data_IF_275848847353
#
_entry.id   IF_275848847353
#
_cell.length_a   1.000
_cell.length_b   1.000
_cell.length_c   1.000
_cell.angle_alpha   90.00
_cell.angle_beta   90.00
_cell.angle_gamma   90.00
#
_symmetry.space_group_name_H-M   'P 1'
#
loop_
_entity.id
_entity.type
_entity.pdbx_description
1 polymer ?
#
# COMPACT_ATOMS: atom_id res chain seq x y z
N UNK A 1 -3.07 16.51 26.19
CA UNK A 1 -2.78 15.30 25.47
C UNK A 1 -2.26 14.56 27.09
N UNK A 2 -2.73 13.63 27.46
CA UNK A 2 -2.61 13.30 28.78
C UNK A 2 -2.54 11.46 28.19
N UNK A 3 -1.61 10.38 28.81
CA UNK A 3 -1.76 9.13 28.80
C UNK A 3 -2.82 8.24 29.41
N UNK A 4 -3.37 7.44 28.55
CA UNK A 4 -4.44 6.82 28.96
C UNK A 4 -3.89 5.59 29.22
N UNK A 5 -4.38 4.77 30.16
CA UNK A 5 -4.02 3.45 30.63
C UNK A 5 -4.26 2.23 29.68
N UNK A 6 -4.27 1.09 29.42
CA UNK A 6 -5.32 0.23 28.75
C UNK A 6 -5.16 -1.00 30.60
N UNK A 7 -6.33 -1.41 30.85
CA UNK A 7 -7.32 -2.18 31.80
C UNK A 7 -7.55 -3.67 31.85
N UNK A 8 -7.31 -4.94 32.13
CA UNK A 8 -7.37 -5.83 32.08
C UNK A 8 -9.21 -6.29 32.54
N UNK A 9 -9.40 -5.60 33.40
CA UNK A 9 -10.67 -5.81 34.66
C UNK A 9 -12.29 -6.15 33.77
N UNK A 10 -11.76 -5.78 32.79
CA UNK A 10 -13.08 -6.31 31.92
C UNK A 10 -12.82 -7.41 30.43
N UNK A 11 -11.69 -6.99 30.29
CA UNK A 11 -10.93 -8.36 29.09
C UNK A 11 -10.05 -8.67 29.29
N UNK A 12 -9.39 -10.04 29.73
CA UNK A 12 -8.05 -10.54 30.23
C UNK A 12 -7.04 -10.42 28.57
N UNK A 13 -6.63 -9.05 28.08
CA UNK A 13 -5.99 -9.21 26.90
C UNK A 13 -4.50 -9.98 27.42
N UNK A 14 -4.22 -10.36 28.59
CA UNK A 14 -2.40 -10.72 28.50
C UNK A 14 -3.31 -12.12 28.26
N UNK A 15 -3.70 -12.58 28.62
CA UNK A 15 -3.92 -14.10 28.79
C UNK A 15 -4.28 -14.30 27.16
N UNK A 16 -4.98 -13.77 26.49
CA UNK A 16 -5.25 -14.02 25.20
C UNK A 16 -4.15 -13.64 23.87
N UNK A 17 -3.24 -13.16 24.61
CA UNK A 17 -1.87 -12.56 23.32
C UNK A 17 -2.21 -11.94 22.78
N UNK A 18 -3.35 -10.72 22.71
CA UNK A 18 -3.35 -9.73 21.68
C UNK A 18 -1.96 -8.72 21.37
N UNK A 19 -1.70 -8.12 22.80
CA UNK A 19 -0.73 -7.33 22.11
C UNK A 19 0.80 -7.92 21.82
N UNK A 20 1.63 -7.72 20.86
CA UNK A 20 2.59 -7.68 20.57
C UNK A 20 3.40 -6.63 20.12
N UNK A 21 5.13 -6.87 20.82
CA UNK A 21 5.82 -5.92 21.06
C UNK A 21 6.18 -5.29 19.78
N UNK A 22 5.96 -3.98 19.87
CA UNK A 22 6.41 -2.80 18.78
C UNK A 22 5.28 -2.81 17.95
N UNK A 23 3.95 -3.30 18.08
CA UNK A 23 2.96 -3.24 17.72
C UNK A 23 2.34 -1.34 17.93
N UNK A 24 1.52 -1.04 17.08
CA UNK A 24 0.31 -0.04 17.29
C UNK A 24 -1.18 -0.76 17.23
N UNK A 25 -1.87 0.08 18.57
CA UNK A 25 -3.42 -0.56 18.17
C UNK A 25 -4.47 0.44 18.32
N UNK A 26 -5.19 0.31 18.10
CA UNK A 26 -6.80 1.07 18.13
C UNK A 26 -7.54 0.22 19.14
N UNK A 27 -7.72 1.17 20.40
CA UNK A 27 -8.37 0.27 21.26
C UNK A 27 -9.84 1.58 21.74
N UNK A 28 -10.98 0.65 21.46
CA UNK A 28 -12.20 1.42 22.15
C UNK A 28 -12.61 0.58 23.19
N UNK A 29 -13.29 0.75 24.25
CA UNK A 29 -13.30 0.23 25.12
C UNK A 29 -14.29 1.51 26.73
N UNK A 30 -14.61 0.79 28.16
CA UNK A 30 -15.10 1.80 28.56
C UNK A 30 -14.24 2.85 29.02
N UNK A 31 -14.65 4.39 29.21
CA UNK A 31 -13.29 4.85 30.27
C UNK A 31 -13.76 4.52 31.72
N UNK A 32 -12.85 4.26 32.29
CA UNK A 32 -12.30 4.26 34.07
C UNK A 32 -11.77 5.13 34.75
N UNK A 33 -11.65 5.88 35.72
CA UNK A 33 -11.00 6.34 36.00
C UNK A 33 -10.88 5.91 37.61
N UNK A 34 -9.77 5.71 37.94
CA UNK A 34 -9.63 5.33 39.52
C UNK A 34 -7.88 5.52 39.87
N UNK A 35 -7.66 5.74 41.12
CA UNK A 35 -6.27 5.83 41.24
C UNK A 35 -5.77 7.05 40.85
N UNK A 36 -6.37 8.09 40.61
CA UNK A 36 -5.96 9.65 39.69
C UNK A 36 -5.50 9.48 38.24
N UNK A 37 -5.88 7.80 37.72
CA UNK A 37 -5.13 7.47 36.29
C UNK A 37 -6.21 7.39 35.23
N UNK A 38 -6.68 8.24 33.61
CA UNK A 38 -7.28 7.70 33.66
C UNK A 38 -7.52 6.16 32.60
N UNK A 39 -8.34 5.48 32.52
CA UNK A 39 -8.05 4.46 32.11
C UNK A 39 -9.13 3.70 31.10
N UNK A 40 -9.19 3.09 30.19
CA UNK A 40 -9.75 2.46 29.06
C UNK A 40 -9.81 0.58 29.14
N UNK A 41 -11.01 0.28 29.06
CA UNK A 41 -11.25 -1.00 29.28
C UNK A 41 -12.04 -1.78 28.47
N UNK A 42 -11.45 -2.36 27.41
CA UNK A 42 -11.66 -3.43 26.74
C UNK A 42 -12.53 -4.09 26.64
N UNK A 43 -13.64 -4.05 26.08
CA UNK A 43 -14.91 -5.22 26.69
C UNK A 43 -15.00 -6.83 26.01
N UNK A 44 -13.67 -6.81 25.16
CA UNK A 44 -13.64 -8.22 24.23
C UNK A 44 -12.56 -7.91 22.94
N UNK A 45 -12.20 -8.86 22.07
CA UNK A 45 -11.39 -8.99 21.57
C UNK A 45 -11.13 -8.16 20.13
N UNK A 46 -12.77 -7.90 19.42
CA UNK A 46 -13.00 -6.74 18.31
C UNK A 46 -12.56 -5.54 19.13
N UNK A 47 -12.82 -5.28 20.16
CA UNK A 47 -12.35 -3.94 20.85
C UNK A 47 -11.03 -3.12 20.88
N UNK A 48 -9.81 -4.02 20.13
CA UNK A 48 -8.87 -4.11 20.03
C UNK A 48 -8.26 -4.37 19.04
N UNK A 49 -8.04 -3.28 17.93
CA UNK A 49 -7.22 -3.42 16.87
C UNK A 49 -6.13 -3.27 15.99
N UNK A 50 -5.17 -4.12 15.83
CA UNK A 50 -4.33 -3.83 15.23
C UNK A 50 -4.06 -2.43 13.88
N UNK A 51 -3.21 -1.87 14.20
CA UNK A 51 -3.05 -1.06 13.17
C UNK A 51 -1.71 -1.29 12.63
N UNK A 52 -2.44 -2.10 11.42
CA UNK A 52 -1.47 -2.62 10.55
C UNK A 52 -1.01 -1.13 9.98
N UNK A 53 0.48 -0.38 9.85
CA UNK A 53 1.07 0.81 9.26
C UNK A 53 0.79 0.18 7.47
N UNK A 54 0.14 0.42 6.45
CA UNK A 54 0.06 0.41 5.34
C UNK A 54 0.03 -1.00 4.89
N UNK A 55 -1.05 -1.61 4.50
CA UNK A 55 -1.27 -2.56 3.66
C UNK A 55 -0.05 -2.66 2.66
N UNK A 56 0.76 -3.51 2.65
CA UNK A 56 1.71 -3.55 1.25
C UNK A 56 0.78 -3.47 0.21
N UNK A 57 1.21 -2.48 -0.72
CA UNK A 57 0.25 -2.52 -1.87
C UNK A 57 1.24 -3.55 -2.91
N UNK A 58 0.81 -4.68 -3.78
CA UNK A 58 1.22 -5.02 -4.36
C UNK A 58 2.04 -4.07 -5.46
N UNK A 59 3.07 -4.47 -5.52
CA UNK A 59 3.81 -3.39 -6.64
C UNK A 59 4.49 -2.63 -6.25
N UNK A 60 4.58 -2.18 -4.90
CA UNK A 60 6.08 -1.14 -4.03
C UNK A 60 7.24 -1.43 -5.21
N UNK A 61 7.86 -2.87 -4.49
CA UNK A 61 9.26 -2.93 -5.46
C UNK A 61 9.20 -2.92 -7.27
N UNK A 62 8.22 -2.79 -7.43
CA UNK A 62 8.19 -2.43 -9.13
C UNK A 62 8.74 -0.81 -9.66
N UNK A 63 9.39 -1.14 -10.38
CA UNK A 63 10.62 -0.08 -10.50
C UNK A 63 10.28 0.55 -12.17
N UNK A 64 10.17 1.92 -12.31
CA UNK A 64 9.76 1.95 -13.78
C UNK A 64 10.74 3.09 -14.03
N UNK A 65 11.84 3.51 -15.18
CA UNK A 65 12.84 4.06 -15.25
C UNK A 65 13.31 4.28 -16.96
N UNK A 66 13.83 4.84 -17.40
CA UNK A 66 14.38 7.05 -16.55
C UNK A 66 13.19 6.90 -16.37
N UNK A 67 13.10 8.26 -15.58
CA UNK A 67 11.81 9.16 -15.42
C UNK A 67 13.00 10.59 -15.22
N UNK A 68 13.08 11.67 -16.23
CA UNK A 68 12.17 11.64 -17.10
C UNK A 68 12.51 10.50 -18.30
N UNK A 69 11.75 9.95 -19.29
CA UNK A 69 11.84 9.33 -20.44
C UNK A 69 12.09 10.09 -22.02
N UNK A 70 12.54 9.28 -23.21
CA UNK A 70 12.54 9.82 -24.30
C UNK A 70 11.69 8.91 -24.76
N UNK A 71 12.65 7.23 -25.46
CA UNK A 71 11.92 6.60 -26.57
C UNK A 71 11.89 5.51 -25.80
N UNK A 72 12.16 5.19 -24.86
CA UNK A 72 11.72 3.74 -24.00
C UNK A 72 11.76 4.25 -22.50
N UNK A 73 10.86 3.30 -22.24
CA UNK A 73 10.69 2.94 -20.36
C UNK A 73 10.70 1.74 -19.97
N UNK A 74 11.47 1.48 -18.78
CA UNK A 74 11.73 0.20 -18.41
C UNK A 74 11.13 0.13 -17.04
N UNK A 75 10.88 -1.14 -17.03
CA UNK A 75 9.66 -1.95 -15.83
C UNK A 75 10.39 -2.99 -15.56
N UNK A 76 11.13 -2.92 -13.82
CA UNK A 76 11.70 -4.04 -13.43
C UNK A 76 10.82 -4.06 -11.98
N UNK A 77 10.97 -5.57 -11.58
CA UNK A 77 10.35 -6.84 -10.79
C UNK A 77 9.19 -6.73 -11.34
N UNK A 78 8.94 -7.06 -12.77
CA UNK A 78 7.41 -7.19 -13.34
C UNK A 78 7.24 -8.82 -13.80
N UNK A 79 7.54 -9.69 -13.43
CA UNK A 79 7.08 -10.71 -13.11
C UNK A 79 6.03 -11.14 -12.85
N UNK A 80 5.46 -10.85 -12.11
CA UNK A 80 4.21 -11.08 -11.49
C UNK A 80 3.02 -10.25 -12.22
N UNK A 81 3.69 -9.22 -13.02
CA UNK A 81 2.65 -8.48 -13.97
C UNK A 81 2.09 -9.30 -15.07
N UNK A 82 0.54 -9.23 -15.39
CA UNK A 82 -0.18 -9.76 -16.41
C UNK A 82 -0.07 -8.75 -17.48
N UNK A 83 -0.54 -7.81 -16.93
CA UNK A 83 -0.92 -6.59 -18.02
C UNK A 83 -0.26 -5.31 -17.68
N UNK A 84 0.57 -4.36 -18.36
CA UNK A 84 1.26 -2.95 -18.67
C UNK A 84 0.84 -2.22 -19.79
N UNK A 85 -0.31 -0.91 -18.91
CA UNK A 85 -0.48 0.27 -19.97
C UNK A 85 -0.38 1.23 -19.57
N UNK A 86 -0.27 2.30 -20.31
CA UNK A 86 0.19 3.58 -20.17
C UNK A 86 -0.82 4.38 -20.76
N UNK A 87 -1.53 5.62 -19.73
CA UNK A 87 -2.77 6.15 -19.81
C UNK A 87 -1.86 7.57 -19.76
N UNK A 88 -2.42 8.56 -20.03
CA UNK A 88 -2.28 10.38 -20.03
C UNK A 88 -2.62 10.94 -18.99
N UNK A 89 -2.77 12.41 -18.54
CA UNK A 89 -3.66 12.81 -17.52
C UNK A 89 -4.80 12.64 -17.83
N UNK A 90 -5.55 12.62 -18.97
CA UNK A 90 -6.82 12.62 -19.21
C UNK A 90 -7.66 11.11 -19.17
N UNK A 91 -7.04 10.14 -19.23
CA UNK A 91 -7.26 8.86 -18.81
C UNK A 91 -7.31 8.18 -20.28
N UNK A 92 -6.71 8.42 -21.55
CA UNK A 92 -6.28 7.61 -22.85
C UNK A 92 -5.66 6.80 -22.61
N UNK A 93 -5.86 5.23 -23.00
CA UNK A 93 -4.63 4.28 -22.64
C UNK A 93 -3.98 4.53 -24.04
N UNK A 94 -2.95 4.39 -24.26
CA UNK A 94 -1.86 5.23 -25.20
C UNK A 94 -1.20 3.96 -25.52
N UNK A 95 -0.65 3.11 -24.47
CA UNK A 95 -0.05 1.77 -24.96
C UNK A 95 -0.58 0.58 -24.03
N UNK A 96 -0.83 -0.97 -24.54
CA UNK A 96 -1.20 -1.44 -23.35
C UNK A 96 -0.47 -2.97 -24.51
N UNK A 97 0.33 -3.55 -23.45
CA UNK A 97 0.88 -5.01 -24.00
C UNK A 97 0.51 -5.96 -22.52
N UNK A 98 0.58 -7.60 -23.03
CA UNK A 98 0.32 -8.61 -22.12
C UNK A 98 1.91 -8.74 -21.65
N UNK A 99 2.23 -8.58 -20.47
CA UNK A 99 3.32 -9.13 -20.06
C UNK A 99 3.78 -10.77 -20.13
N UNK A 100 5.10 -11.39 -20.33
CA UNK A 100 5.69 -12.84 -20.76
C UNK A 100 6.10 -13.20 -19.57
N UNK A 101 6.01 -12.28 -18.49
CA UNK A 101 6.37 -13.16 -17.23
C UNK A 101 7.54 -12.81 -16.65
N UNK A 102 8.69 -12.39 -17.82
CA UNK A 102 9.71 -11.69 -17.42
C UNK A 102 9.75 -10.67 -16.53
N UNK A 103 11.31 -10.83 -15.63
CA UNK A 103 11.38 -9.98 -14.40
C UNK A 103 11.20 -8.45 -15.21
N UNK A 104 11.78 -8.42 -16.46
CA UNK A 104 11.79 -7.04 -16.95
C UNK A 104 10.93 -6.57 -17.95
N UNK A 105 10.27 -5.99 -18.49
CA UNK A 105 9.33 -5.28 -19.37
C UNK A 105 10.08 -3.80 -20.26
N UNK A 106 10.00 -3.79 -21.36
CA UNK A 106 10.52 -3.04 -22.25
C UNK A 106 9.45 -2.23 -22.64
N UNK A 107 9.02 -1.46 -22.85
CA UNK A 107 7.83 -0.10 -23.59
C UNK A 107 9.05 0.77 -24.77
N UNK A 108 8.35 0.62 -25.32
CA UNK A 108 8.82 1.48 -26.65
C UNK A 108 7.68 2.43 -26.89
N UNK A 109 8.30 3.98 -26.61
CA UNK A 109 7.32 5.03 -26.31
C UNK A 109 7.63 6.23 -27.12
N UNK A 110 8.45 5.28 -28.68
CA UNK A 110 8.51 6.36 -29.94
C UNK A 110 7.33 7.94 -30.05
N UNK A 111 6.32 7.05 -29.87
CA UNK A 111 5.20 7.95 -31.23
C UNK A 111 4.36 9.16 -29.90
N UNK A 112 4.80 8.54 -28.61
CA UNK A 112 4.10 9.56 -27.05
C UNK A 112 4.59 10.95 -27.44
N UNK A 113 3.73 12.07 -27.44
CA UNK A 113 4.11 13.66 -27.66
C UNK A 113 4.69 13.50 -26.16
N UNK A 114 5.73 14.78 -25.68
CA UNK A 114 5.91 14.90 -24.37
C UNK A 114 4.85 15.25 -23.56
N UNK A 115 4.99 14.84 -22.23
CA UNK A 115 3.74 14.90 -21.31
C UNK A 115 4.05 14.38 -20.32
N UNK A 116 2.70 14.20 -19.10
CA UNK A 116 2.76 13.19 -17.79
C UNK A 116 1.88 12.36 -18.03
N UNK A 117 2.81 11.22 -18.38
CA UNK A 117 1.86 9.44 -18.27
C UNK A 117 2.30 8.73 -16.85
N UNK A 118 0.67 8.20 -16.68
CA UNK A 118 1.09 6.85 -15.64
C UNK A 118 0.95 5.64 -16.48
N UNK A 119 1.73 4.81 -15.81
CA UNK A 119 2.14 3.21 -16.25
C UNK A 119 1.46 2.76 -15.17
N UNK A 120 0.41 1.86 -15.85
CA UNK A 120 -0.29 0.96 -14.50
C UNK A 120 0.14 -0.02 -15.04
N UNK A 121 0.26 -1.11 -14.01
CA UNK A 121 0.75 -2.62 -13.66
C UNK A 121 -0.23 -3.18 -13.13
N UNK A 122 -0.66 -4.02 -13.88
CA UNK A 122 -2.19 -4.79 -12.97
C UNK A 122 -1.17 -6.48 -13.56
N UNK A 123 -1.86 -7.43 -12.30
CA UNK A 123 -1.10 -8.62 -12.25
C UNK A 123 -2.34 -9.80 -12.00
N UNK A 124 -2.25 -10.94 -12.10
CA UNK A 124 -3.11 -11.83 -12.43
C UNK A 124 -5.02 -12.02 -11.20
N UNK A 125 -4.42 -11.22 -9.85
CA UNK A 125 -5.22 -11.29 -9.10
C UNK A 125 -5.90 -9.62 -8.87
N UNK A 126 -5.75 -9.04 -9.82
CA UNK A 126 -6.25 -7.40 -10.37
C UNK A 126 -6.16 -6.65 -9.64
N UNK A 127 -4.83 -7.15 -8.58
CA UNK A 127 -4.06 -5.97 -8.09
C UNK A 127 -3.29 -4.88 -8.48
N UNK A 128 -3.10 -3.41 -8.38
CA UNK A 128 -2.16 -2.62 -9.33
C UNK A 128 -1.08 -1.65 -8.80
N UNK A 129 -0.05 -1.48 -9.50
CA UNK A 129 1.00 -0.64 -9.70
C UNK A 129 0.82 0.49 -9.96
N UNK A 130 0.77 1.61 -10.08
CA UNK A 130 1.23 2.86 -10.77
C UNK A 130 2.26 3.52 -10.53
N UNK A 131 3.08 4.08 -11.76
CA UNK A 131 4.05 5.08 -11.66
C UNK A 131 3.87 6.19 -12.88
N UNK A 132 4.26 7.36 -12.35
CA UNK A 132 4.34 8.62 -12.67
C UNK A 132 5.55 8.78 -13.69
N UNK A 133 5.41 8.99 -14.95
CA UNK A 133 6.21 9.68 -15.65
C UNK A 133 6.53 10.24 -16.45
N UNK A 134 7.43 11.22 -16.64
CA UNK A 134 7.30 12.38 -17.73
C UNK A 134 8.31 11.97 -18.71
N UNK A 135 7.89 12.11 -19.78
CA UNK A 135 8.07 12.65 -21.15
C UNK A 135 8.83 13.62 -21.23
N UNK A 136 10.23 13.29 -21.90
CA UNK A 136 10.83 14.95 -22.77
C UNK A 136 10.41 15.06 -24.14
#
# INVERSE_FOLDING_TARGET
TGTVYVDDDMYDYIDAGVFTLNASYNITGIGHYSYGLPKILPRFAQDIELVVGVSTAWGENITAYPNPFTNTVWIDNAESASRISVVNLIGQQVISITHDGSNRAMIPTNDLPSGVYLVTIVNNQGQKAVRKMIKR
#
